data_IF_062667762981
#
_entry.id   IF_062667762981
#
_cell.length_a   1.000
_cell.length_b   1.000
_cell.length_c   1.000
_cell.angle_alpha   90.00
_cell.angle_beta   90.00
_cell.angle_gamma   90.00
#
_symmetry.space_group_name_H-M   'P 1'
#
loop_
_entity.id
_entity.type
_entity.pdbx_description
1 polymer ?
#
# COMPACT_ATOMS: atom_id res chain seq x y z
N UNK A 1 16.92 11.72 -7.80
CA UNK A 1 16.49 11.06 -6.52
C UNK A 1 17.29 11.77 -5.40
N UNK A 2 18.13 10.74 -5.61
CA UNK A 2 19.44 11.10 -4.50
C UNK A 2 19.81 12.54 -4.11
N UNK A 3 20.21 13.36 -5.40
CA UNK A 3 20.67 14.85 -5.80
C UNK A 3 19.72 15.78 -4.93
N UNK A 4 18.38 15.31 -5.03
CA UNK A 4 17.27 15.92 -4.49
C UNK A 4 17.54 16.13 -3.06
N UNK A 5 17.06 14.61 -2.50
CA UNK A 5 17.05 14.46 -1.02
C UNK A 5 18.71 14.96 -0.75
N UNK A 6 19.70 15.36 -1.03
CA UNK A 6 20.78 15.59 -0.47
C UNK A 6 20.78 17.51 -0.27
N UNK A 7 19.88 18.01 -1.29
CA UNK A 7 20.06 19.07 -1.46
C UNK A 7 18.88 19.56 -0.95
N UNK A 8 17.72 19.18 -0.77
CA UNK A 8 16.38 19.48 0.03
C UNK A 8 16.02 18.20 0.80
N UNK A 9 14.61 18.90 1.75
CA UNK A 9 14.42 17.63 2.38
C UNK A 9 13.91 16.59 2.03
N UNK A 10 13.57 15.79 2.48
CA UNK A 10 12.95 14.32 1.71
C UNK A 10 11.09 14.88 1.21
N UNK A 11 10.72 15.24 1.78
CA UNK A 11 9.03 15.47 2.10
C UNK A 11 8.95 16.59 0.96
N UNK A 12 9.84 17.71 0.82
CA UNK A 12 10.03 18.61 -0.56
C UNK A 12 10.69 17.70 -1.87
N UNK A 13 11.11 17.01 -2.14
CA UNK A 13 12.04 16.13 -3.24
C UNK A 13 10.28 15.02 -3.78
N UNK A 14 9.87 14.49 -2.55
CA UNK A 14 8.37 13.69 -2.83
C UNK A 14 7.57 14.20 -2.91
N UNK A 15 7.29 15.44 -2.69
CA UNK A 15 5.76 16.54 -3.19
C UNK A 15 6.16 17.63 -4.38
N UNK A 16 7.84 17.66 -4.73
CA UNK A 16 8.14 18.92 -6.29
C UNK A 16 6.67 18.18 -7.55
N UNK A 17 6.01 19.02 -7.41
CA UNK A 17 5.42 18.57 -8.78
C UNK A 17 6.12 18.25 -10.52
N UNK A 18 7.62 18.96 -10.45
CA UNK A 18 8.29 18.83 -11.85
C UNK A 18 9.29 17.37 -11.38
N UNK A 19 9.43 17.21 -10.33
CA UNK A 19 10.26 15.61 -10.06
C UNK A 19 9.20 14.59 -10.42
N UNK A 20 7.85 14.68 -9.90
CA UNK A 20 7.16 13.77 -10.90
C UNK A 20 6.98 13.71 -12.04
N UNK A 21 6.59 14.78 -12.40
CA UNK A 21 6.34 14.84 -13.77
C UNK A 21 7.49 14.76 -14.60
N UNK A 22 8.53 14.99 -14.38
CA UNK A 22 10.03 14.48 -15.46
C UNK A 22 10.07 13.69 -15.48
N UNK A 23 9.99 12.78 -13.97
CA UNK A 23 10.89 10.80 -13.96
C UNK A 23 9.95 9.87 -14.20
N UNK A 24 8.66 10.15 -14.39
CA UNK A 24 8.02 9.23 -14.53
C UNK A 24 7.73 8.37 -13.21
N UNK A 25 8.29 8.74 -11.96
CA UNK A 25 8.60 7.96 -10.79
C UNK A 25 7.30 8.29 -9.98
N UNK A 26 6.09 8.61 -10.54
CA UNK A 26 4.78 8.35 -9.49
C UNK A 26 4.74 7.78 -9.00
N UNK A 27 4.99 6.32 -9.87
CA UNK A 27 4.76 4.51 -9.42
C UNK A 27 5.65 4.77 -7.89
N UNK A 28 6.78 5.35 -8.07
CA UNK A 28 7.89 4.58 -7.28
C UNK A 28 7.65 5.90 -5.65
N UNK A 29 7.30 6.73 -6.23
CA UNK A 29 6.98 7.74 -5.11
C UNK A 29 5.74 7.45 -4.18
N UNK A 30 4.77 7.04 -4.64
CA UNK A 30 3.84 6.46 -3.91
C UNK A 30 3.90 5.29 -3.33
N UNK A 31 4.87 3.91 -3.92
CA UNK A 31 4.79 3.55 -3.01
C UNK A 31 5.66 3.58 -1.78
N UNK A 32 6.57 4.73 -1.62
CA UNK A 32 6.98 4.66 0.03
C UNK A 32 5.82 5.41 0.78
N UNK A 33 5.33 4.16 1.07
CA UNK A 33 4.10 4.46 2.33
C UNK A 33 4.55 4.61 3.52
N UNK A 34 5.33 4.45 4.07
CA UNK A 34 5.59 4.99 5.40
C UNK A 34 5.65 6.59 5.54
N UNK A 35 6.44 7.45 4.64
CA UNK A 35 6.28 8.67 4.56
C UNK A 35 4.43 9.16 4.71
N UNK A 36 3.93 8.46 3.62
CA UNK A 36 2.56 8.96 4.22
C UNK A 36 1.13 8.95 4.80
N UNK A 37 1.90 7.52 5.63
CA UNK A 37 1.36 7.03 6.79
C UNK A 37 1.74 7.67 8.01
N UNK A 38 2.99 7.93 7.82
CA UNK A 38 2.97 9.10 9.09
C UNK A 38 2.62 10.42 9.03
N UNK A 39 2.29 11.05 8.12
CA UNK A 39 1.70 12.31 8.05
C UNK A 39 0.63 12.34 8.08
N UNK A 40 -0.45 10.99 7.46
CA UNK A 40 -1.93 10.88 8.14
C UNK A 40 -1.42 10.36 9.94
N UNK A 41 -0.72 10.36 10.45
CA UNK A 41 -0.53 9.69 12.01
C UNK A 41 -0.28 10.93 12.78
N UNK A 42 0.14 11.77 11.75
CA UNK A 42 0.32 13.41 13.00
C UNK A 42 -1.32 14.11 13.42
N UNK A 43 -1.76 13.54 12.32
CA UNK A 43 -3.36 14.39 12.15
C UNK A 43 -4.09 13.45 12.94
N UNK A 44 -4.59 11.77 12.40
CA UNK A 44 -4.96 11.07 13.14
C UNK A 44 -4.52 10.19 13.67
N UNK A 45 -5.34 9.75 14.96
CA UNK A 45 -4.69 8.91 16.14
C UNK A 45 -4.37 7.37 15.17
N UNK A 46 -3.96 6.53 15.28
CA UNK A 46 -3.94 5.16 14.63
C UNK A 46 -4.97 4.27 15.03
N UNK A 47 -5.68 4.45 16.14
CA UNK A 47 -7.24 3.67 16.43
C UNK A 47 -8.39 3.95 15.15
N UNK A 48 -7.77 5.59 14.18
CA UNK A 48 -8.58 6.06 13.51
C UNK A 48 -8.50 5.22 11.92
N UNK A 49 -7.27 4.57 11.70
CA UNK A 49 -6.51 3.97 10.82
C UNK A 49 -6.77 2.69 10.65
N UNK A 50 -7.17 2.26 9.69
CA UNK A 50 -7.54 0.63 9.14
C UNK A 50 -6.70 0.54 8.11
N UNK A 51 -5.31 -0.22 8.26
CA UNK A 51 -4.38 -0.26 7.13
C UNK A 51 -4.70 -1.78 6.60
N UNK A 52 -5.21 -2.15 5.34
CA UNK A 52 -5.61 -3.25 4.57
C UNK A 52 -4.63 -3.97 3.63
N UNK A 53 -3.88 -5.10 3.97
CA UNK A 53 -2.99 -5.59 3.16
C UNK A 53 -4.04 -6.11 2.33
N UNK A 54 -3.56 -6.31 0.87
CA UNK A 54 -4.49 -6.71 -0.33
C UNK A 54 -4.39 -8.12 -0.31
N UNK A 55 -2.71 -9.01 -0.31
CA UNK A 55 -2.87 -10.34 -0.11
C UNK A 55 -3.42 -10.97 0.85
N UNK A 56 -3.55 -10.35 1.98
CA UNK A 56 -4.81 -10.75 3.23
C UNK A 56 -6.41 -10.83 2.67
N UNK A 57 -6.65 -9.50 2.45
CA UNK A 57 -8.06 -9.35 1.39
C UNK A 57 -8.06 -10.09 0.64
N UNK A 58 -7.61 -10.81 0.01
CA UNK A 58 -7.66 -11.38 -1.25
C UNK A 58 -8.24 -13.00 -1.23
N UNK A 59 -7.03 -13.06 0.04
CA UNK A 59 -6.74 -14.90 0.88
C UNK A 59 -8.26 -15.24 1.39
N UNK A 60 -8.71 -13.99 2.28
CA UNK A 60 -9.71 -14.14 3.21
C UNK A 60 -11.00 -12.69 2.88
N UNK A 61 -11.58 -12.43 1.80
CA UNK A 61 -12.32 -11.48 1.65
C UNK A 61 -13.15 -11.18 3.07
N UNK A 62 -14.12 -12.44 3.40
CA UNK A 62 -15.20 -12.58 4.05
C UNK A 62 -14.57 -12.05 5.72
N UNK A 63 -13.44 -12.92 6.07
CA UNK A 63 -13.04 -11.81 7.39
C UNK A 63 -12.50 -10.46 7.03
N UNK A 64 -11.79 -10.20 5.84
CA UNK A 64 -11.80 -8.76 6.18
C UNK A 64 -12.84 -7.58 5.96
N UNK A 65 -13.83 -7.86 5.28
CA UNK A 65 -14.73 -7.45 5.24
C UNK A 65 -15.82 -7.11 6.43
N UNK A 66 -15.83 -8.42 7.38
CA UNK A 66 -16.46 -7.83 8.41
C UNK A 66 -15.45 -7.20 9.56
N UNK A 67 -14.36 -7.19 9.26
CA UNK A 67 -13.39 -6.31 9.96
C UNK A 67 -13.57 -4.73 9.89
N UNK A 68 -13.17 -4.69 8.57
CA UNK A 68 -13.67 -2.90 7.93
C UNK A 68 -14.96 -2.95 8.15
N UNK A 69 -16.12 -3.39 8.04
CA UNK A 69 -17.60 -2.78 8.97
C UNK A 69 -17.34 -2.52 10.31
N UNK A 70 -16.78 -3.62 11.35
CA UNK A 70 -16.35 -3.46 12.39
C UNK A 70 -15.79 -1.71 12.72
N UNK A 71 -14.92 -1.77 11.52
CA UNK A 71 -13.88 -0.48 12.35
C UNK A 71 -14.44 0.49 11.85
N UNK A 72 -15.53 0.62 10.95
CA UNK A 72 -16.23 1.80 9.75
C UNK A 72 -17.96 1.77 10.99
N UNK A 73 -18.08 1.16 11.99
CA UNK A 73 -18.76 1.11 12.63
C UNK A 73 -19.78 0.71 12.18
N UNK A 74 -20.42 0.03 11.31
CA UNK A 74 -21.13 -0.01 10.83
C UNK A 74 -22.26 -1.55 11.45
N UNK A 75 -23.52 -1.53 10.52
CA UNK A 75 -24.01 -3.09 10.92
C UNK A 75 -23.81 -3.78 10.59
N UNK A 76 -23.24 -5.22 11.63
CA UNK A 76 -22.96 -6.44 11.38
C UNK A 76 -24.07 -6.99 10.68
N UNK A 77 -23.17 -7.13 9.39
CA UNK A 77 -23.57 -8.36 8.21
C UNK A 77 -23.58 -9.61 8.48
N UNK A 78 -24.76 -10.26 8.47
CA UNK A 78 -25.38 -11.41 7.85
C UNK A 78 -24.25 -12.67 7.51
N UNK A 79 -23.88 -13.60 7.94
CA UNK A 79 -22.92 -14.81 6.94
C UNK A 79 -23.24 -14.66 5.72
N UNK A 80 -24.66 -15.02 5.29
CA UNK A 80 -25.29 -14.73 3.64
C UNK A 80 -24.81 -13.39 3.18
N UNK A 81 -25.17 -12.07 3.80
CA UNK A 81 -24.68 -11.34 3.34
C UNK A 81 -23.40 -11.14 2.71
N UNK A 82 -22.41 -11.57 3.92
CA UNK A 82 -20.95 -11.48 3.50
C UNK A 82 -20.41 -12.72 2.31
N UNK A 83 -21.51 -13.48 2.59
CA UNK A 83 -20.91 -14.31 1.21
C UNK A 83 -21.12 -13.85 0.12
N UNK A 84 -22.08 -13.24 -0.16
CA UNK A 84 -22.67 -12.62 -1.34
C UNK A 84 -21.68 -11.44 -1.95
N UNK A 85 -21.45 -10.71 -0.73
CA UNK A 85 -20.28 -9.60 -1.13
C UNK A 85 -19.23 -10.42 -1.65
N UNK A 86 -18.55 -11.28 -0.93
CA UNK A 86 -17.32 -11.97 -1.31
C UNK A 86 -17.09 -12.70 -2.20
N UNK A 87 -18.35 -12.78 -2.98
CA UNK A 87 -18.54 -13.34 -4.13
C UNK A 87 -18.86 -12.24 -5.52
N UNK A 88 -18.88 -11.46 -5.47
CA UNK A 88 -18.95 -10.50 -6.20
C UNK A 88 -17.86 -10.64 -6.93
N UNK A 89 -18.21 -10.41 -8.96
CA UNK A 89 -17.26 -9.96 -9.15
C UNK A 89 -16.89 -8.59 -9.42
N UNK A 90 -15.23 -8.37 -9.54
CA UNK A 90 -14.47 -7.28 -9.75
C UNK A 90 -15.42 -6.77 -11.00
N UNK A 91 -15.58 -5.23 -11.09
CA UNK A 91 -16.76 -4.33 -12.01
C UNK A 91 -15.65 -4.23 -12.82
N UNK A 92 -14.53 -3.32 -12.10
CA UNK A 92 -13.27 -2.17 -12.61
C UNK A 92 -11.98 -3.02 -12.83
N UNK A 93 -12.24 -3.99 -13.20
CA UNK A 93 -10.57 -4.97 -13.58
C UNK A 93 -9.79 -3.95 -14.72
N UNK A 94 -9.01 -3.77 -14.16
CA UNK A 94 -8.06 -2.98 -15.26
C UNK A 94 -7.68 -3.81 -16.40
N UNK A 95 -7.79 -3.51 -17.65
CA UNK A 95 -7.68 -4.11 -19.18
C UNK A 95 -6.10 -5.04 -19.20
N UNK A 96 -5.09 -4.02 -18.32
CA UNK A 96 -3.72 -4.22 -18.27
C UNK A 96 -3.96 -5.73 -17.62
N UNK A 97 -4.55 -6.13 -16.72
CA UNK A 97 -4.30 -7.63 -16.09
C UNK A 97 -4.04 -8.61 -16.67
N UNK A 98 -4.60 -8.69 -18.16
CA UNK A 98 -4.49 -9.40 -18.82
C UNK A 98 -3.20 -10.51 -19.29
N UNK A 99 -2.16 -9.55 -19.02
CA UNK A 99 -0.65 -9.52 -19.67
C UNK A 99 0.18 -8.82 -18.72
N UNK A 100 0.38 -9.43 -17.26
CA UNK A 100 1.60 -9.36 -16.38
C UNK A 100 2.70 -9.65 -16.86
N UNK A 101 3.33 -9.07 -17.58
CA UNK A 101 4.79 -9.39 -18.18
C UNK A 101 5.74 -9.67 -17.15
N UNK A 102 6.33 -10.66 -16.83
CA UNK A 102 7.47 -10.90 -15.92
C UNK A 102 8.36 -9.63 -15.58
N UNK A 103 8.76 -9.08 -14.51
CA UNK A 103 9.76 -8.03 -14.08
C UNK A 103 11.05 -8.63 -14.72
N UNK A 104 12.30 -8.13 -14.97
CA UNK A 104 13.68 -8.97 -14.81
C UNK A 104 13.54 -9.13 -13.54
N UNK A 105 14.39 -9.80 -13.04
CA UNK A 105 15.35 -10.32 -11.67
C UNK A 105 16.04 -9.51 -11.50
N UNK A 106 16.77 -8.49 -12.21
CA UNK A 106 17.72 -7.35 -11.68
C UNK A 106 16.77 -5.96 -11.47
N UNK A 107 15.93 -6.04 -12.18
CA UNK A 107 14.79 -4.67 -12.23
C UNK A 107 13.74 -5.07 -10.36
N UNK A 108 13.21 -5.71 -10.62
CA UNK A 108 12.93 -6.67 -9.27
C UNK A 108 14.34 -6.49 -8.18
N UNK A 109 15.52 -6.91 -7.79
CA UNK A 109 16.63 -6.57 -7.21
C UNK A 109 16.47 -5.49 -6.58
N UNK A 110 16.66 -4.63 -8.08
CA UNK A 110 16.69 -2.91 -7.87
C UNK A 110 15.34 -2.13 -7.06
N UNK A 111 14.42 -2.84 -7.14
CA UNK A 111 13.04 -2.22 -6.54
C UNK A 111 12.89 -2.93 -5.15
N UNK A 112 13.52 -3.84 -5.09
CA UNK A 112 13.34 -4.72 -3.60
C UNK A 112 14.36 -3.57 -2.96
N UNK A 113 15.70 -3.67 -3.15
CA UNK A 113 16.57 -2.81 -1.85
C UNK A 113 16.26 -1.84 -2.37
N UNK A 114 15.77 -0.66 -2.99
CA UNK A 114 15.33 0.86 -2.90
C UNK A 114 13.93 0.86 -2.09
N UNK A 115 12.92 0.00 -1.79
CA UNK A 115 11.69 -0.37 -1.04
C UNK A 115 12.33 -0.49 0.29
N UNK A 116 13.32 -1.39 0.26
CA UNK A 116 13.54 -2.05 2.06
C UNK A 116 13.60 -1.08 2.73
N UNK A 117 13.88 0.05 3.27
CA UNK A 117 13.98 0.67 4.16
C UNK A 117 12.74 1.29 4.59
N UNK A 118 11.67 1.39 3.86
CA UNK A 118 10.52 2.41 3.48
C UNK A 118 9.76 0.54 4.20
N UNK A 119 9.35 -0.09 3.48
CA UNK A 119 9.29 -1.23 3.68
C UNK A 119 9.62 -1.77 5.74
N UNK A 120 10.39 -1.46 5.70
CA UNK A 120 11.15 -1.64 7.54
C UNK A 120 10.13 -0.99 8.06
N UNK A 121 10.52 0.75 7.85
CA UNK A 121 9.83 1.92 8.65
C UNK A 121 8.44 2.09 8.45
N UNK A 122 7.65 1.03 7.53
CA UNK A 122 6.19 0.84 7.41
C UNK A 122 5.92 -0.55 8.83
N UNK A 123 7.18 -1.61 8.74
CA UNK A 123 6.62 -2.66 9.57
C UNK A 123 6.73 -2.16 10.95
N UNK A 124 7.65 -1.49 11.25
CA UNK A 124 7.90 -0.49 12.53
C UNK A 124 6.78 0.18 13.32
N UNK A 125 6.23 1.41 12.02
CA UNK A 125 5.10 2.25 12.30
C UNK A 125 4.07 1.34 13.09
N UNK A 126 3.37 0.42 11.61
CA UNK A 126 2.31 -0.75 11.90
C UNK A 126 2.35 -1.88 13.26
N UNK A 127 3.42 -2.23 13.80
CA UNK A 127 4.06 -3.37 14.41
C UNK A 127 3.96 -4.37 13.95
N UNK A 128 3.65 -4.73 12.80
CA UNK A 128 3.45 -6.07 11.54
C UNK A 128 4.58 -6.19 11.05
N UNK A 129 5.34 -6.86 10.86
CA UNK A 129 6.43 -7.44 9.79
C UNK A 129 5.73 -8.24 8.50
N UNK A 130 4.46 -8.15 8.48
CA UNK A 130 3.79 -8.20 6.49
C UNK A 130 4.13 -7.24 6.04
N UNK A 131 4.50 -6.13 6.17
CA UNK A 131 5.10 -5.04 5.54
C UNK A 131 6.16 -4.95 5.16
N UNK A 132 6.82 -5.59 5.36
CA UNK A 132 7.87 -6.01 5.00
C UNK A 132 8.67 -6.57 4.05
N UNK A 133 7.53 -7.05 2.81
CA UNK A 133 7.06 -7.70 1.90
C UNK A 133 8.16 -9.00 1.90
N UNK A 134 9.00 -9.38 2.50
CA UNK A 134 9.97 -10.42 2.67
C UNK A 134 9.75 -11.59 1.16
N UNK A 135 10.22 -11.86 0.38
CA UNK A 135 10.18 -12.60 -0.76
C UNK A 135 9.20 -14.18 -0.08
N UNK A 136 8.98 -15.03 -0.53
CA UNK A 136 8.19 -16.49 -0.36
C UNK A 136 9.34 -17.44 -0.60
#
# INVERSE_FOLDING_TARGET
WNDCINQYSFRYCMYDANIERHAKLFEINIGQYSRYVLDVLKIFPRKQLLVVHLEDYSANTELWMRKIFHFLELEKLTDTEIQVISQLKAENTSYVNKKKKRILEKTQKILEEFFAPFNKELADIMQDEKFLWLPK
#
